data_IF_294536051823
#
_entry.id   IF_294536051823
#
_cell.length_a   1.000
_cell.length_b   1.000
_cell.length_c   1.000
_cell.angle_alpha   90.00
_cell.angle_beta   90.00
_cell.angle_gamma   90.00
#
_symmetry.space_group_name_H-M   'P 1'
#
loop_
_entity.id
_entity.type
_entity.pdbx_description
1 polymer ?
#
# COMPACT_ATOMS: atom_id res chain seq x y z
N UNK A 1 -29.99 -15.72 -10.19
CA UNK A 1 -29.29 -16.50 -10.47
C UNK A 1 -28.31 -16.17 -12.08
N UNK A 2 -29.00 -16.48 -13.10
CA UNK A 2 -28.82 -15.66 -14.07
C UNK A 2 -28.08 -14.46 -14.32
N UNK A 3 -28.61 -13.43 -13.79
CA UNK A 3 -28.38 -12.51 -14.00
C UNK A 3 -26.97 -12.06 -13.40
N UNK A 4 -26.62 -12.56 -12.20
CA UNK A 4 -25.23 -12.44 -11.91
C UNK A 4 -24.21 -12.72 -12.42
N UNK A 5 -24.54 -13.80 -13.20
CA UNK A 5 -23.49 -14.28 -14.66
C UNK A 5 -23.21 -13.61 -15.12
N UNK A 6 -24.22 -12.57 -16.00
CA UNK A 6 -23.83 -11.86 -16.54
C UNK A 6 -23.22 -10.39 -16.18
N UNK A 7 -23.19 -10.23 -14.66
CA UNK A 7 -22.56 -9.20 -14.52
C UNK A 7 -21.01 -9.64 -14.16
N UNK A 8 -20.81 -10.85 -14.25
CA UNK A 8 -19.13 -11.18 -13.89
C UNK A 8 -18.56 -11.16 -15.81
N UNK A 9 -19.36 -11.99 -16.67
CA UNK A 9 -19.14 -11.99 -18.08
C UNK A 9 -19.05 -10.43 -18.74
N UNK A 10 -19.69 -9.71 -18.13
CA UNK A 10 -19.04 -8.22 -18.52
C UNK A 10 -17.87 -7.47 -18.50
N UNK A 11 -16.84 -8.03 -17.57
CA UNK A 11 -15.74 -8.12 -16.95
C UNK A 11 -14.56 -8.47 -18.14
N UNK A 12 -15.17 -8.96 -19.12
CA UNK A 12 -14.14 -9.80 -20.58
C UNK A 12 -14.27 -8.43 -21.26
N UNK A 13 -13.43 -7.88 -21.23
CA UNK A 13 -12.82 -6.63 -21.90
C UNK A 13 -11.68 -6.52 -22.72
N UNK A 14 -11.33 -7.81 -23.72
CA UNK A 14 -10.35 -6.90 -24.65
C UNK A 14 -10.50 -6.02 -25.34
N UNK A 15 -10.11 -5.00 -25.71
CA UNK A 15 -9.59 -4.30 -26.76
C UNK A 15 -9.24 -2.65 -26.73
N UNK A 16 -7.93 -2.74 -26.92
CA UNK A 16 -7.83 -1.83 -28.34
C UNK A 16 -8.33 -0.81 -28.49
N UNK A 17 -7.91 0.41 -28.72
CA UNK A 17 -7.84 1.79 -28.99
C UNK A 17 -9.38 1.15 -30.27
N UNK A 18 -10.32 1.64 -30.22
CA UNK A 18 -11.29 2.63 -31.26
C UNK A 18 -12.15 3.63 -30.81
N UNK A 19 -12.67 4.90 -30.75
CA UNK A 19 -14.17 5.67 -30.83
C UNK A 19 -14.57 5.70 -30.32
N UNK A 20 -14.67 6.21 -29.25
CA UNK A 20 -16.01 7.11 -28.93
C UNK A 20 -17.29 6.99 -27.69
N UNK A 21 -16.53 7.70 -26.62
CA UNK A 21 -18.11 7.99 -25.56
C UNK A 21 -17.47 6.71 -24.39
N UNK A 22 -16.79 7.17 -23.53
CA UNK A 22 -16.73 5.98 -22.68
C UNK A 22 -17.23 6.84 -21.08
N UNK A 23 -18.47 6.61 -20.52
CA UNK A 23 -18.73 7.28 -18.91
C UNK A 23 -17.89 6.74 -17.91
N UNK A 24 -17.19 8.19 -17.96
CA UNK A 24 -16.51 8.60 -16.95
C UNK A 24 -16.03 8.22 -15.34
N UNK A 25 -16.28 6.97 -15.15
CA UNK A 25 -16.41 6.41 -13.51
C UNK A 25 -14.95 5.76 -13.43
N UNK A 26 -14.50 5.33 -14.22
CA UNK A 26 -12.97 4.67 -14.13
C UNK A 26 -12.28 5.09 -14.87
N UNK A 27 -11.83 6.08 -15.47
CA UNK A 27 -10.99 6.69 -15.99
C UNK A 27 -9.85 7.82 -15.14
N UNK A 28 -10.90 9.14 -14.59
CA UNK A 28 -10.74 9.62 -13.18
C UNK A 28 -9.80 9.52 -12.02
N UNK A 29 -9.76 8.11 -11.56
CA UNK A 29 -8.78 6.91 -10.69
C UNK A 29 -7.48 7.43 -11.22
N UNK A 30 -7.34 6.49 -12.67
CA UNK A 30 -5.98 6.13 -12.95
C UNK A 30 -5.43 7.85 -13.28
N UNK A 31 -5.67 8.60 -14.23
CA UNK A 31 -5.16 9.90 -14.50
C UNK A 31 -4.93 10.60 -12.83
N UNK A 32 -5.78 10.58 -12.07
CA UNK A 32 -5.43 11.27 -10.65
C UNK A 32 -4.22 10.76 -9.98
N UNK A 33 -4.30 9.10 -10.43
CA UNK A 33 -3.21 8.72 -9.38
C UNK A 33 -1.69 9.26 -9.75
N UNK A 34 -1.50 9.48 -11.67
CA UNK A 34 -0.47 10.00 -12.19
C UNK A 34 -0.25 11.98 -11.90
N UNK A 35 -1.36 12.30 -11.54
CA UNK A 35 -1.20 13.91 -11.04
C UNK A 35 -0.72 14.22 -9.54
N UNK A 36 -0.91 13.25 -8.54
CA UNK A 36 -0.59 13.53 -7.19
C UNK A 36 0.78 12.89 -7.17
N UNK A 37 1.01 12.04 -7.69
CA UNK A 37 2.41 10.99 -7.95
C UNK A 37 3.36 12.31 -8.35
N UNK A 38 3.46 13.83 -8.90
CA UNK A 38 4.02 14.31 -9.49
C UNK A 38 4.77 15.42 -8.40
N UNK A 39 3.50 15.56 -7.26
CA UNK A 39 4.27 16.67 -6.07
C UNK A 39 4.35 15.65 -4.94
N UNK A 40 4.72 14.69 -4.70
CA UNK A 40 5.97 13.68 -4.01
C UNK A 40 6.80 13.08 -4.30
N UNK A 41 7.20 13.14 -5.25
CA UNK A 41 8.65 12.10 -5.58
C UNK A 41 9.52 13.33 -5.68
N UNK A 42 9.56 14.40 -5.39
CA UNK A 42 10.41 15.67 -5.74
C UNK A 42 11.86 15.49 -4.86
N UNK A 43 10.77 15.33 -3.27
CA UNK A 43 11.86 15.30 -2.11
C UNK A 43 12.43 13.98 -1.74
N UNK A 44 12.09 12.73 -2.51
CA UNK A 44 12.36 11.31 -2.25
C UNK A 44 14.06 10.81 -2.93
N UNK A 45 13.89 11.24 -4.62
CA UNK A 45 14.52 11.12 -5.67
C UNK A 45 16.24 11.58 -4.77
N UNK A 46 16.23 11.91 -4.24
CA UNK A 46 17.72 12.80 -3.71
C UNK A 46 18.27 11.52 -2.86
N UNK A 47 17.12 10.91 -2.27
CA UNK A 47 18.02 9.76 -1.03
C UNK A 47 18.14 8.73 -1.43
N UNK A 48 17.43 8.33 -2.69
CA UNK A 48 18.14 6.88 -3.57
C UNK A 48 19.00 7.21 -4.61
N UNK A 49 19.32 8.37 -4.87
CA UNK A 49 20.83 8.68 -5.47
C UNK A 49 22.17 9.12 -4.14
N UNK A 50 21.50 9.37 -3.46
CA UNK A 50 22.59 9.38 -1.96
C UNK A 50 23.11 8.44 -1.61
N UNK A 51 22.03 7.18 -1.18
CA UNK A 51 22.86 5.40 -0.93
C UNK A 51 23.28 5.26 -2.06
N UNK A 52 22.95 5.35 -3.25
CA UNK A 52 23.86 4.89 -4.51
C UNK A 52 25.51 5.54 -4.85
N UNK A 53 25.09 6.98 -4.35
CA UNK A 53 26.46 7.86 -4.34
C UNK A 53 27.45 7.43 -2.85
N UNK A 54 27.09 7.12 -1.98
CA UNK A 54 27.70 7.28 -0.51
C UNK A 54 27.97 5.58 -0.69
N UNK A 55 28.30 4.45 -1.75
CA UNK A 55 28.51 2.99 -1.42
C UNK A 55 28.04 2.25 -0.31
N UNK A 56 27.04 3.06 0.65
CA UNK A 56 26.71 2.07 1.59
C UNK A 56 25.95 0.63 1.33
N UNK A 57 26.70 -0.33 1.86
CA UNK A 57 25.85 -1.28 2.10
C UNK A 57 24.92 -1.49 2.75
N UNK A 58 23.89 -1.97 1.66
CA UNK A 58 22.45 -2.40 2.22
C UNK A 58 22.42 -3.35 3.82
N UNK A 59 23.13 -3.68 4.14
CA UNK A 59 23.56 -4.23 5.72
C UNK A 59 23.42 -3.25 6.18
N UNK A 60 24.00 -2.05 6.31
CA UNK A 60 24.61 -1.11 7.17
C UNK A 60 23.73 0.12 7.17
N UNK A 61 22.64 0.29 5.96
CA UNK A 61 21.61 1.29 6.02
C UNK A 61 20.09 0.87 6.48
N UNK A 62 20.46 -0.56 6.91
CA UNK A 62 19.33 -1.08 7.50
C UNK A 62 19.57 -1.40 9.18
N UNK A 63 20.84 -1.71 9.57
CA UNK A 63 21.19 -1.37 10.84
C UNK A 63 21.05 -0.08 11.49
N UNK A 64 21.21 1.07 11.12
CA UNK A 64 21.25 2.44 10.80
C UNK A 64 19.79 2.67 10.77
N UNK A 65 18.86 2.28 10.41
CA UNK A 65 17.76 2.66 10.52
C UNK A 65 17.01 1.88 11.33
N UNK A 66 17.30 0.89 11.29
CA UNK A 66 17.08 -0.03 13.44
C UNK A 66 17.35 0.08 14.24
N UNK A 67 18.23 1.17 14.75
CA UNK A 67 18.81 1.85 15.40
C UNK A 67 17.57 3.09 15.67
N UNK A 68 17.54 3.58 14.87
CA UNK A 68 16.46 5.01 14.28
C UNK A 68 15.15 4.86 14.94
N UNK A 69 14.72 3.59 15.05
CA UNK A 69 13.27 3.19 15.73
C UNK A 69 13.27 2.72 17.41
N UNK A 70 14.97 3.12 17.90
CA UNK A 70 15.18 2.62 19.16
C UNK A 70 14.65 4.40 20.07
N UNK A 71 14.14 5.01 19.13
CA UNK A 71 14.58 6.55 19.56
C UNK A 71 13.10 6.76 20.48
N UNK A 72 13.19 7.39 21.61
CA UNK A 72 11.63 7.81 22.50
C UNK A 72 10.85 8.77 21.72
N UNK A 73 11.18 9.47 20.47
CA UNK A 73 10.85 10.33 19.90
C UNK A 73 9.99 10.28 18.74
N UNK A 74 8.55 10.19 18.83
CA UNK A 74 7.64 9.39 17.96
C UNK A 74 8.46 10.31 16.18
N UNK A 75 9.22 11.66 16.20
CA UNK A 75 9.31 12.04 14.95
C UNK A 75 10.20 11.23 13.93
N UNK A 76 11.50 10.83 15.13
CA UNK A 76 12.55 9.99 14.38
C UNK A 76 12.55 9.03 14.55
N UNK A 77 11.28 8.48 15.46
CA UNK A 77 10.95 6.66 14.99
C UNK A 77 9.78 6.91 13.84
N UNK A 78 8.94 7.87 13.29
CA UNK A 78 8.25 7.43 12.44
C UNK A 78 8.47 7.75 10.91
N UNK A 79 9.58 8.72 11.18
CA UNK A 79 10.17 9.35 9.56
C UNK A 79 11.08 7.89 9.21
N UNK A 80 12.19 7.29 10.09
CA UNK A 80 12.94 5.97 9.87
C UNK A 80 11.83 4.86 9.46
N UNK A 81 10.92 4.49 9.77
CA UNK A 81 9.83 3.60 9.37
C UNK A 81 9.36 4.12 7.87
N UNK A 82 8.85 5.21 7.69
CA UNK A 82 8.76 5.73 6.17
C UNK A 82 9.83 6.00 5.53
N UNK A 83 11.07 6.14 5.49
CA UNK A 83 12.51 5.66 4.86
C UNK A 83 12.63 4.19 4.81
N UNK A 84 12.19 3.20 5.90
CA UNK A 84 12.85 1.67 5.24
C UNK A 84 11.08 1.36 4.69
N UNK A 85 10.45 1.88 4.81
CA UNK A 85 9.37 1.75 3.21
C UNK A 85 9.63 2.19 2.28
N UNK A 86 10.26 3.01 1.98
CA UNK A 86 10.05 3.77 0.98
C UNK A 86 11.75 3.20 0.14
N UNK A 87 12.60 2.27 0.86
CA UNK A 87 13.20 1.62 0.35
C UNK A 87 13.07 -0.10 0.20
N UNK A 88 12.30 -0.26 0.57
CA UNK A 88 11.64 -1.61 0.31
C UNK A 88 10.83 -1.34 -0.97
N UNK A 89 10.03 -0.56 -1.71
CA UNK A 89 9.23 0.12 -2.78
C UNK A 89 10.11 0.18 -3.87
N UNK A 90 11.16 1.28 -3.87
CA UNK A 90 11.75 1.91 -4.63
C UNK A 90 13.11 1.80 -4.35
N UNK A 91 14.08 1.32 -3.57
CA UNK A 91 15.33 0.66 -3.70
C UNK A 91 15.51 -0.32 -3.81
N UNK A 92 16.95 -0.81 -3.95
CA UNK A 92 17.37 -2.05 -4.26
C UNK A 92 16.56 -3.59 -3.62
N UNK A 93 16.40 -4.06 -4.78
CA UNK A 93 15.81 -5.38 -3.99
C UNK A 93 16.29 -6.30 -2.61
N UNK A 94 17.45 -5.91 -3.03
CA UNK A 94 18.43 -6.70 -1.74
C UNK A 94 18.28 -6.21 0.11
N UNK A 95 17.41 -4.84 -0.52
CA UNK A 95 17.38 -4.31 1.04
C UNK A 95 16.22 -5.07 1.70
N UNK A 96 14.88 -5.21 1.22
CA UNK A 96 13.67 -5.67 1.13
C UNK A 96 14.14 -7.19 1.61
N UNK A 97 15.09 -8.22 1.05
CA UNK A 97 15.37 -9.43 1.23
C UNK A 97 16.01 -9.68 2.27
N UNK A 98 17.31 -8.45 3.21
CA UNK A 98 18.06 -8.46 3.80
C UNK A 98 17.11 -8.29 4.92
N UNK A 99 15.84 -7.54 5.15
CA UNK A 99 14.64 -7.44 5.95
C UNK A 99 13.81 -8.73 6.45
N UNK A 100 13.70 -9.39 5.31
CA UNK A 100 13.03 -10.58 5.65
C UNK A 100 13.86 -11.89 5.92
N UNK A 101 14.84 -11.78 5.90
CA UNK A 101 16.21 -12.97 6.51
C UNK A 101 15.76 -12.66 8.34
N UNK A 102 15.55 -11.51 8.56
CA UNK A 102 15.19 -11.20 10.40
C UNK A 102 14.40 -11.85 10.76
N UNK A 103 14.12 -12.25 12.06
CA UNK A 103 13.34 -12.96 12.70
C UNK A 103 12.10 -12.20 13.21
N UNK A 104 12.55 -10.45 13.38
CA UNK A 104 11.69 -9.43 13.85
C UNK A 104 12.54 -8.54 13.17
N UNK A 105 11.81 -7.73 12.66
CA UNK A 105 12.38 -6.14 11.98
C UNK A 105 12.26 -5.27 12.77
N UNK A 106 11.08 -4.57 13.50
CA UNK A 106 10.62 -3.81 14.39
C UNK A 106 10.03 -4.26 15.23
N UNK A 107 10.45 -3.85 16.57
CA UNK A 107 9.62 -4.23 17.76
C UNK A 107 8.74 -3.10 18.76
N UNK A 108 7.74 -2.60 17.70
CA UNK A 108 7.24 -1.62 18.44
C UNK A 108 5.86 -1.38 18.85
N UNK A 109 5.35 -2.67 19.00
CA UNK A 109 3.90 -3.27 19.71
C UNK A 109 3.58 -2.13 20.61
N UNK A 110 4.19 -1.86 21.30
CA UNK A 110 4.08 -1.60 23.03
C UNK A 110 5.08 0.56 22.76
N UNK A 111 5.06 0.81 21.54
CA UNK A 111 5.55 2.05 21.51
C UNK A 111 4.88 3.56 22.03
N UNK A 112 5.36 4.41 22.76
CA UNK A 112 4.51 5.30 23.49
C UNK A 112 5.20 6.63 23.84
N UNK A 113 5.27 7.44 22.86
CA UNK A 113 5.89 9.05 22.87
C UNK A 113 5.75 9.72 24.46
N UNK A 114 6.44 9.97 25.23
CA UNK A 114 6.33 10.42 26.81
C UNK A 114 5.87 11.28 27.00
N UNK A 115 6.37 12.35 25.67
CA UNK A 115 6.55 13.91 25.42
C UNK A 115 4.81 13.93 26.27
N UNK A 116 4.98 15.24 26.92
CA UNK A 116 3.43 15.63 27.48
C UNK A 116 2.32 16.41 26.10
N UNK A 117 2.79 16.39 25.06
CA UNK A 117 1.94 16.49 23.87
C UNK A 117 1.08 15.44 23.07
N UNK A 118 -0.63 15.91 23.45
CA UNK A 118 -1.47 15.06 22.75
C UNK A 118 -0.89 14.74 21.29
N UNK A 119 -0.46 15.22 20.59
CA UNK A 119 0.00 14.80 19.39
C UNK A 119 0.96 13.56 18.97
N UNK A 120 2.01 13.49 20.07
CA UNK A 120 2.71 11.90 19.84
C UNK A 120 1.90 10.99 20.77
N UNK A 121 1.55 11.18 21.67
CA UNK A 121 -0.17 10.22 22.14
C UNK A 121 -0.61 9.44 20.69
N UNK A 122 -1.17 10.35 20.08
CA UNK A 122 -2.18 10.14 18.99
C UNK A 122 -0.91 9.36 17.62
N UNK A 123 0.27 9.96 17.40
CA UNK A 123 1.27 9.44 16.39
C UNK A 123 1.92 8.21 16.95
N UNK A 124 2.06 8.30 18.54
CA UNK A 124 2.65 6.70 18.64
C UNK A 124 1.73 5.39 18.13
N UNK A 125 0.11 5.55 18.01
CA UNK A 125 -1.03 4.67 17.59
C UNK A 125 -0.72 4.30 16.11
N UNK A 126 -0.34 5.35 15.67
CA UNK A 126 -0.27 5.13 13.71
C UNK A 126 1.12 4.19 13.80
N UNK A 127 2.45 4.93 14.60
CA UNK A 127 3.36 4.14 14.60
C UNK A 127 3.70 2.32 14.83
N UNK A 128 2.40 2.47 15.76
CA UNK A 128 2.36 1.10 16.13
C UNK A 128 1.98 0.28 15.16
N UNK A 129 0.63 0.53 14.14
CA UNK A 129 0.59 -0.07 13.29
C UNK A 129 1.10 -0.05 12.07
N UNK A 130 1.64 0.78 11.47
CA UNK A 130 2.45 1.02 10.51
C UNK A 130 3.90 0.18 10.60
N UNK A 131 4.78 -0.08 11.96
CA UNK A 131 5.24 -0.68 11.99
C UNK A 131 4.86 -2.51 11.93
N UNK A 132 4.03 -2.66 12.26
CA UNK A 132 3.06 -3.56 12.20
C UNK A 132 2.97 -4.35 10.54
N UNK A 133 2.30 -3.26 9.98
CA UNK A 133 2.12 -3.28 8.46
C UNK A 133 4.07 -3.82 7.71
N UNK A 134 4.76 -2.90 7.87
CA UNK A 134 6.47 -2.96 7.66
C UNK A 134 6.57 -4.64 7.89
N UNK A 135 6.35 -4.95 8.98
CA UNK A 135 6.87 -6.62 9.61
C UNK A 135 5.81 -7.52 8.56
N UNK A 136 4.81 -7.13 8.39
CA UNK A 136 3.73 -8.16 7.28
C UNK A 136 4.15 -8.51 6.02
N UNK A 137 5.19 -6.91 5.42
CA UNK A 137 5.47 -6.76 4.67
C UNK A 137 6.60 -7.41 4.01
N UNK A 138 7.63 -7.30 5.01
CA UNK A 138 8.98 -8.69 5.83
C UNK A 138 8.65 -9.84 5.02
N UNK A 139 7.62 -10.22 6.02
CA UNK A 139 7.67 -11.70 6.67
C UNK A 139 6.39 -12.01 5.20
N UNK A 140 6.04 -11.56 4.44
CA UNK A 140 5.08 -12.14 3.00
C UNK A 140 6.17 -12.45 2.04
N UNK A 141 7.18 -11.13 1.90
CA UNK A 141 8.26 -11.79 1.07
C UNK A 141 9.06 -12.53 0.94
N UNK A 142 9.41 -12.93 2.55
CA UNK A 142 10.04 -14.51 3.67
C UNK A 142 8.96 -15.40 2.53
N UNK A 143 8.26 -15.54 2.73
CA UNK A 143 7.13 -16.70 3.03
C UNK A 143 6.86 -16.97 0.88
N UNK A 144 6.57 -15.62 0.28
CA UNK A 144 6.77 -15.80 -1.15
C UNK A 144 7.90 -15.89 -2.15
N UNK A 145 9.10 -15.43 -1.44
CA UNK A 145 10.49 -15.31 -2.08
C UNK A 145 10.06 -14.46 -2.87
N UNK A 146 9.39 -13.29 -2.71
CA UNK A 146 8.93 -12.41 -3.78
C UNK A 146 8.16 -11.18 -3.49
N UNK A 147 8.56 -10.00 -3.90
CA UNK A 147 7.70 -8.41 -3.79
C UNK A 147 6.40 -8.38 -4.27
N UNK A 148 4.80 -9.00 -4.13
CA UNK A 148 4.06 -9.14 -4.38
C UNK A 148 3.34 -7.88 -5.18
N UNK A 149 3.95 -6.92 -4.60
CA UNK A 149 3.61 -5.89 -5.34
C UNK A 149 4.39 -5.37 -6.45
N UNK A 150 5.66 -5.93 -6.70
CA UNK A 150 6.21 -5.83 -8.45
C UNK A 150 6.35 -6.98 -9.26
N UNK A 151 5.89 -8.07 -8.79
CA UNK A 151 5.05 -9.09 -9.43
C UNK A 151 4.40 -8.88 -11.01
N UNK A 152 5.15 -9.67 -12.14
CA UNK A 152 4.33 -9.54 -13.25
C UNK A 152 2.54 -9.46 -13.53
N UNK A 153 1.94 -8.66 -14.11
CA UNK A 153 0.49 -8.69 -14.19
C UNK A 153 -0.09 -9.32 -15.36
N UNK A 154 -1.10 -8.99 -15.97
CA UNK A 154 -2.08 -9.32 -16.29
C UNK A 154 -2.27 -11.02 -16.60
N UNK A 155 -2.48 -11.50 -18.09
CA UNK A 155 -3.06 -12.61 -18.28
C UNK A 155 -2.05 -13.61 -18.34
N UNK A 156 -0.44 -13.36 -18.15
CA UNK A 156 0.40 -14.26 -18.13
C UNK A 156 1.30 -13.57 -16.55
N UNK A 157 0.59 -13.45 -15.84
CA UNK A 157 0.91 -12.72 -14.53
C UNK A 157 1.09 -13.72 -13.76
N UNK A 158 1.77 -13.24 -12.72
CA UNK A 158 2.23 -14.59 -12.03
C UNK A 158 1.44 -15.06 -11.15
N UNK A 159 0.12 -14.31 -10.28
CA UNK A 159 -1.02 -14.41 -9.71
C UNK A 159 -2.15 -15.18 -10.60
N UNK A 160 -1.99 -15.04 -12.31
CA UNK A 160 -3.22 -15.16 -13.25
C UNK A 160 -2.65 -16.73 -13.13
N UNK A 161 -1.35 -17.15 -13.38
CA UNK A 161 -1.08 -18.95 -14.29
C UNK A 161 -0.23 -19.66 -12.96
N UNK A 162 -0.97 -18.88 -11.38
CA UNK A 162 0.03 -20.06 -10.40
C UNK A 162 -0.55 -20.76 -9.94
N UNK A 163 -0.22 -22.04 -10.02
CA UNK A 163 -0.77 -23.63 -9.49
C UNK A 163 -1.84 -23.36 -8.51
N UNK A 164 -2.68 -24.17 -8.47
CA UNK A 164 -3.44 -24.33 -6.93
C UNK A 164 -3.01 -24.36 -5.74
N UNK A 165 -1.96 -25.40 -5.85
CA UNK A 165 -1.63 -25.23 -4.54
C UNK A 165 -0.46 -24.27 -3.66
N UNK A 166 0.23 -23.94 -4.99
CA UNK A 166 0.96 -22.64 -4.51
C UNK A 166 -0.18 -21.66 -3.90
N UNK A 167 -1.36 -21.32 -5.19
CA UNK A 167 -2.16 -20.05 -5.02
C UNK A 167 -2.90 -20.39 -3.62
N UNK A 168 -3.36 -21.34 -2.94
CA UNK A 168 -4.02 -21.85 -1.75
C UNK A 168 -3.13 -21.12 -0.44
N UNK A 169 -1.53 -21.66 -0.85
CA UNK A 169 -0.96 -20.80 0.29
C UNK A 169 -0.38 -19.51 0.10
N UNK A 170 -0.57 -18.72 -1.16
CA UNK A 170 -0.24 -17.67 -1.73
C UNK A 170 -1.12 -16.41 -1.21
N UNK A 171 -2.44 -16.95 -1.29
CA UNK A 171 -3.60 -16.13 -1.04
C UNK A 171 -3.74 -15.57 0.34
N UNK A 172 -3.63 -16.48 1.51
CA UNK A 172 -3.68 -15.91 3.37
C UNK A 172 -2.74 -15.42 3.40
N UNK A 173 -1.64 -15.59 2.68
CA UNK A 173 -0.31 -15.06 2.68
C UNK A 173 -0.35 -12.56 2.10
N UNK A 174 -1.56 -13.13 1.44
CA UNK A 174 -1.83 -11.71 0.73
C UNK A 174 -2.90 -11.04 1.51
N UNK A 175 -3.90 -11.94 2.09
CA UNK A 175 -5.26 -11.27 3.39
C UNK A 175 -4.50 -10.86 4.10
N UNK A 176 -3.16 -11.40 5.02
CA UNK A 176 -2.92 -11.16 6.12
C UNK A 176 -2.06 -9.60 5.90
N UNK A 177 -1.11 -9.53 4.93
CA UNK A 177 -0.38 -8.33 4.57
C UNK A 177 -1.37 -6.82 4.30
N UNK A 178 -2.44 -7.59 3.27
CA UNK A 178 -3.62 -6.39 3.17
C UNK A 178 -4.31 -6.07 4.22
N UNK A 179 -4.63 -7.06 5.26
CA UNK A 179 -5.43 -6.31 6.37
C UNK A 179 -4.37 -5.62 7.62
N UNK A 180 -3.33 -6.08 7.57
CA UNK A 180 -2.22 -5.14 8.30
C UNK A 180 -2.03 -3.55 7.95
N UNK A 181 -1.69 -3.56 6.24
CA UNK A 181 -2.26 -2.08 6.06
C UNK A 181 -3.75 -1.42 5.91
N UNK A 182 -4.83 -2.15 5.78
CA UNK A 182 -6.15 -1.31 6.28
C UNK A 182 -6.20 -1.31 7.41
N UNK A 183 -5.61 -1.74 8.36
CA UNK A 183 -5.93 -1.66 9.97
C UNK A 183 -4.80 -0.14 10.16
N UNK A 184 -4.02 0.46 9.33
CA UNK A 184 -3.23 1.77 10.19
C UNK A 184 -4.78 2.55 10.42
N UNK A 185 -5.96 2.33 9.54
CA UNK A 185 -7.24 2.90 10.39
C UNK A 185 -7.39 4.57 10.16
N UNK A 186 -6.99 4.89 9.20
CA UNK A 186 -7.28 6.49 9.41
C UNK A 186 -8.62 7.19 8.82
N UNK A 187 -8.75 7.60 10.08
CA UNK A 187 -10.90 8.13 9.40
C UNK A 187 -10.84 9.53 8.35
N UNK A 188 -11.52 8.86 7.35
CA UNK A 188 -11.62 10.26 6.30
C UNK A 188 -12.43 11.73 6.90
N UNK A 189 -13.22 11.20 8.22
CA UNK A 189 -13.61 12.72 8.80
C UNK A 189 -13.10 13.13 10.02
N UNK A 190 -12.04 12.77 10.05
CA UNK A 190 -11.02 13.54 11.77
C UNK A 190 -9.89 13.97 11.45
N UNK A 191 -9.50 14.69 10.28
CA UNK A 191 -8.25 15.53 10.21
C UNK A 191 -7.48 14.80 10.43
N UNK A 192 -6.99 13.34 10.89
CA UNK A 192 -6.11 12.88 11.71
C UNK A 192 -4.56 12.55 11.13
N UNK A 193 -4.70 12.89 9.48
CA UNK A 193 -3.64 13.69 8.79
C UNK A 193 -2.99 14.73 8.77
N UNK A 194 -2.59 15.04 10.08
CA UNK A 194 -2.30 16.27 10.67
C UNK A 194 -0.73 16.79 10.22
N UNK A 195 0.03 16.11 9.60
CA UNK A 195 1.25 16.54 9.28
C UNK A 195 2.26 15.87 8.29
N UNK A 196 2.82 16.53 8.04
CA UNK A 196 3.87 16.01 6.70
C UNK A 196 4.14 14.33 6.62
N UNK A 197 4.58 13.69 7.76
CA UNK A 197 4.84 12.53 8.10
C UNK A 197 4.71 11.65 8.10
N UNK A 198 2.72 11.65 8.53
CA UNK A 198 1.85 10.72 8.45
C UNK A 198 0.70 10.18 7.26
N UNK A 199 1.42 11.81 6.41
CA UNK A 199 0.64 12.28 4.88
C UNK A 199 1.74 11.33 3.97
N UNK A 200 3.25 11.38 4.49
CA UNK A 200 4.27 10.94 3.52
C UNK A 200 3.65 8.50 3.83
N UNK A 201 3.70 8.58 4.90
CA UNK A 201 3.34 7.27 5.27
C UNK A 201 2.12 6.98 4.33
N UNK A 202 0.75 7.69 4.84
CA UNK A 202 -0.31 7.55 4.07
C UNK A 202 -0.15 7.00 2.89
N UNK A 203 0.45 8.11 1.87
CA UNK A 203 1.00 7.87 0.63
C UNK A 203 1.56 6.54 0.22
N UNK A 204 2.65 6.02 0.99
CA UNK A 204 2.80 4.74 0.73
C UNK A 204 2.28 3.71 0.63
N UNK A 205 1.29 3.54 1.65
CA UNK A 205 0.43 2.52 1.95
C UNK A 205 -0.79 2.70 0.87
N UNK A 206 -1.00 3.85 0.28
CA UNK A 206 -1.93 4.00 -0.76
C UNK A 206 -1.52 3.35 -2.03
N UNK A 207 -0.24 3.38 -2.26
CA UNK A 207 0.20 3.39 -3.60
C UNK A 207 0.43 1.54 -3.03
N UNK A 208 0.55 0.97 -2.20
CA UNK A 208 1.12 -0.72 -1.88
C UNK A 208 -0.31 -1.30 -1.80
N UNK A 209 -1.59 -0.15 -1.35
CA UNK A 209 -2.97 -0.98 -1.24
C UNK A 209 -3.49 -1.29 -2.57
N UNK A 210 -3.38 -0.38 -3.63
CA UNK A 210 -3.97 -0.71 -5.23
C UNK A 210 -2.77 -1.50 -5.66
N UNK A 211 -1.46 -1.53 -5.26
CA UNK A 211 -0.71 -3.04 -5.93
C UNK A 211 -1.55 -4.45 -5.26
N UNK A 212 -1.06 -4.63 -3.90
CA UNK A 212 -1.93 -5.71 -3.44
C UNK A 212 -3.02 -5.92 -3.90
N UNK A 213 -4.20 -5.19 -4.15
CA UNK A 213 -5.32 -5.47 -4.74
C UNK A 213 -5.45 -5.57 -5.91
N UNK A 214 -4.76 -5.39 -6.83
CA UNK A 214 -4.66 -6.02 -8.15
C UNK A 214 -4.35 -7.24 -7.91
N UNK A 215 -3.11 -7.75 -7.40
CA UNK A 215 -2.43 -8.58 -7.43
C UNK A 215 -3.30 -9.76 -6.51
N UNK A 216 -4.37 -9.69 -5.35
CA UNK A 216 -5.35 -10.30 -4.57
C UNK A 216 -6.67 -10.48 -6.08
N UNK A 217 -6.57 -9.32 -6.62
CA UNK A 217 -7.60 -9.89 -7.95
C UNK A 217 -7.59 -10.52 -8.70
N UNK A 218 -6.29 -11.05 -9.01
CA UNK A 218 -5.61 -12.12 -10.51
C UNK A 218 -5.55 -13.41 -9.57
N UNK A 219 -5.31 -13.30 -8.52
CA UNK A 219 -5.21 -14.66 -7.57
C UNK A 219 -6.65 -15.11 -7.40
N UNK A 220 -7.80 -14.06 -6.97
CA UNK A 220 -9.16 -14.62 -6.92
C UNK A 220 -9.65 -15.26 -8.28
N UNK A 221 -9.37 -14.31 -9.11
CA UNK A 221 -9.72 -14.75 -10.53
C UNK A 221 -9.17 -16.25 -11.24
N UNK A 222 -8.18 -16.49 -10.49
CA UNK A 222 -7.32 -17.56 -11.23
C UNK A 222 -8.11 -18.90 -10.33
N UNK A 223 -8.56 -18.62 -8.85
CA UNK A 223 -8.58 -19.38 -8.06
C UNK A 223 -10.29 -19.71 -8.28
N UNK A 224 -10.52 -18.91 -8.75
CA UNK A 224 -12.41 -18.95 -9.60
C UNK A 224 -12.02 -19.79 -10.78
N UNK A 225 -11.01 -19.84 -11.30
CA UNK A 225 -11.05 -20.26 -13.01
C UNK A 225 -10.80 -21.78 -13.01
N UNK A 226 -9.91 -22.22 -11.46
CA UNK A 226 -10.01 -23.87 -11.40
C UNK A 226 -11.14 -24.33 -10.22
N UNK A 227 -11.89 -23.50 -9.91
CA UNK A 227 -12.73 -23.98 -8.40
C UNK A 227 -13.20 -24.75 -8.86
N UNK A 228 -13.62 -25.68 -9.80
CA UNK A 228 -14.48 -26.55 -10.31
C UNK A 228 -13.83 -28.17 -10.60
N UNK A 229 -12.56 -27.70 -10.50
CA UNK A 229 -11.48 -28.92 -10.97
C UNK A 229 -10.82 -29.07 -9.88
N UNK A 230 -11.17 -29.01 -8.74
CA UNK A 230 -10.41 -29.09 -7.27
C UNK A 230 -11.37 -29.69 -7.00
N UNK A 231 -10.36 -31.05 -5.24
CA UNK A 231 -10.83 -31.77 -4.59
C UNK A 231 -11.72 -31.33 -3.69
N UNK A 232 -12.51 -31.57 -3.09
CA UNK A 232 -13.73 -30.93 -1.85
C UNK A 232 -13.00 -30.78 -0.89
N UNK A 233 -11.94 -30.68 -0.18
CA UNK A 233 -10.87 -30.32 0.74
C UNK A 233 -10.62 -28.68 0.11
N UNK A 234 -10.06 -28.40 -1.05
CA UNK A 234 -9.49 -26.79 -1.38
C UNK A 234 -11.04 -26.31 -2.17
N UNK A 235 -11.93 -27.16 -2.78
CA UNK A 235 -13.36 -25.91 -2.56
C UNK A 235 -13.53 -25.26 -1.31
N UNK A 236 -13.80 -25.78 -0.16
CA UNK A 236 -13.97 -25.30 0.72
C UNK A 236 -12.89 -24.25 1.11
N UNK A 237 -11.55 -24.59 1.34
CA UNK A 237 -10.82 -23.68 1.19
C UNK A 237 -10.97 -22.45 0.34
N UNK A 238 -10.68 -22.33 -0.96
CA UNK A 238 -10.86 -21.46 -1.62
C UNK A 238 -12.38 -20.67 -1.43
N UNK A 239 -13.26 -21.28 -0.87
CA UNK A 239 -14.90 -20.52 -0.48
C UNK A 239 -14.46 -19.46 0.53
N UNK A 240 -13.86 -20.13 1.38
CA UNK A 240 -13.26 -19.31 2.47
C UNK A 240 -12.67 -18.00 2.10
N UNK A 241 -11.42 -18.04 1.19
CA UNK A 241 -10.72 -17.54 0.89
C UNK A 241 -11.31 -16.63 -0.10
N UNK A 242 -12.32 -16.88 -0.93
CA UNK A 242 -13.23 -15.66 -1.25
C UNK A 242 -14.57 -14.58 -0.40
N UNK A 243 -14.74 -15.78 0.69
CA UNK A 243 -15.71 -14.62 1.52
C UNK A 243 -14.80 -13.90 2.03
N UNK A 244 -13.68 -14.28 2.29
CA UNK A 244 -12.79 -13.15 3.07
C UNK A 244 -12.22 -11.93 2.37
N UNK A 245 -12.24 -12.41 0.86
CA UNK A 245 -11.80 -11.55 0.05
C UNK A 245 -12.89 -10.08 -0.31
N UNK A 246 -14.32 -10.66 -0.05
CA UNK A 246 -15.02 -9.47 -0.24
C UNK A 246 -15.51 -8.57 0.75
N UNK A 247 -15.19 -9.21 2.60
CA UNK A 247 -15.04 -8.88 3.64
C UNK A 247 -13.82 -7.46 3.59
N UNK A 248 -12.48 -7.77 2.77
CA UNK A 248 -11.56 -6.95 2.33
C UNK A 248 -11.69 -5.92 1.54
N UNK A 249 -12.62 -6.07 0.44
CA UNK A 249 -12.85 -5.01 -0.02
C UNK A 249 -14.20 -3.64 0.19
N UNK A 250 -15.31 -4.07 1.02
CA UNK A 250 -15.80 -2.94 1.66
C UNK A 250 -14.62 -2.25 2.71
N UNK A 251 -13.65 -2.98 3.57
CA UNK A 251 -12.23 -2.19 4.43
C UNK A 251 -11.70 -1.31 3.48
N UNK A 252 -11.08 -1.52 2.15
CA UNK A 252 -10.60 -0.90 1.13
C UNK A 252 -11.19 0.12 0.62
N UNK A 253 -12.67 0.19 0.38
CA UNK A 253 -13.29 1.19 0.14
C UNK A 253 -13.09 2.16 1.04
N UNK A 254 -13.52 2.03 2.11
CA UNK A 254 -13.47 2.92 3.21
C UNK A 254 -11.92 3.65 3.30
N UNK A 255 -10.69 2.77 3.05
CA UNK A 255 -9.53 3.19 3.34
C UNK A 255 -9.45 4.45 2.10
N UNK A 256 -9.85 3.80 0.44
CA UNK A 256 -10.14 4.56 -0.08
C UNK A 256 -10.74 6.26 -0.66
N UNK A 257 -11.67 6.29 0.06
CA UNK A 257 -12.44 7.60 0.52
C UNK A 257 -11.52 8.48 1.51
N UNK A 258 -10.85 7.88 2.28
CA UNK A 258 -9.96 8.89 3.08
C UNK A 258 -9.05 9.80 2.06
N UNK A 259 -8.44 8.81 1.09
CA UNK A 259 -7.32 9.23 -0.01
C UNK A 259 -8.98 10.65 -0.90
N UNK A 260 -9.55 10.27 -1.39
CA UNK A 260 -10.49 11.10 -2.00
C UNK A 260 -10.59 12.32 -1.38
N UNK A 261 -11.14 12.74 -0.11
CA UNK A 261 -11.21 13.58 0.72
C UNK A 261 -10.08 14.21 0.54
N UNK A 262 -8.70 14.32 1.06
CA UNK A 262 -7.35 14.71 0.70
C UNK A 262 -7.31 15.08 -0.60
N UNK A 263 -8.16 14.75 -2.02
CA UNK A 263 -7.93 15.51 -2.78
C UNK A 263 -8.85 16.52 -2.89
N UNK A 264 -10.12 16.66 -2.17
CA UNK A 264 -10.74 17.80 -1.83
C UNK A 264 -10.11 19.29 -1.50
N UNK A 265 -9.32 18.63 -0.25
CA UNK A 265 -9.07 20.01 0.46
C UNK A 265 -7.66 20.25 0.00
N UNK A 266 -7.08 19.26 -0.87
CA UNK A 266 -5.55 19.78 -1.63
C UNK A 266 -5.29 20.56 -2.83
N UNK A 267 -7.21 20.49 -3.52
CA UNK A 267 -7.45 21.61 -4.81
C UNK A 267 -8.20 22.53 -4.01
N UNK A 268 -9.01 22.54 -2.87
CA UNK A 268 -9.00 23.77 -2.34
C UNK A 268 -8.14 24.82 -1.89
N UNK A 269 -7.39 24.60 -1.43
CA UNK A 269 -5.77 24.81 -0.71
C UNK A 269 -5.39 25.41 -1.95
N UNK A 270 -5.23 24.67 -3.11
CA UNK A 270 -4.74 25.11 -4.22
C UNK A 270 -5.29 26.45 -4.87
N UNK A 271 -6.69 26.82 -4.71
CA UNK A 271 -7.76 27.65 -5.16
C UNK A 271 -7.23 29.00 -4.46
N UNK A 272 -7.08 28.68 -2.94
CA UNK A 272 -6.67 29.99 -1.92
C UNK A 272 -5.14 29.99 -2.22
N UNK A 273 -4.17 29.07 -2.64
CA UNK A 273 -2.78 30.11 -2.77
C UNK A 273 -3.09 30.74 -4.08
N UNK A 274 -3.92 30.18 -5.01
CA UNK A 274 -3.58 31.36 -6.31
C UNK A 274 -4.82 32.74 -5.87
N UNK A 275 -5.52 32.64 -4.77
CA UNK A 275 -6.10 33.74 -4.74
C UNK A 275 -5.50 34.81 -3.66
N UNK A 276 -4.40 33.86 -2.96
CA UNK A 276 -3.47 35.04 -1.85
C UNK A 276 -2.58 35.92 -2.72
N UNK A 277 -1.99 35.73 -4.14
CA UNK A 277 -1.21 36.45 -4.42
C UNK A 277 -1.79 37.38 -5.09
N UNK A 278 -2.53 37.17 -5.42
CA UNK A 278 -3.22 39.09 -6.09
C UNK A 278 -3.32 39.70 -4.76
N UNK A 279 -3.20 39.92 -3.43
CA UNK A 279 -3.63 40.37 -2.58
C UNK A 279 -2.54 40.54 -2.17
N UNK A 280 -1.24 40.87 -2.09
CA UNK A 280 0.00 42.06 -2.15
C UNK A 280 0.86 41.99 -3.40
N UNK A 281 0.46 43.03 -3.93
CA UNK A 281 0.91 43.73 -5.49
C UNK A 281 1.81 44.36 -4.58
N UNK A 282 2.99 44.22 -5.26
CA UNK A 282 4.53 45.44 -5.06
C UNK A 282 5.43 44.52 -6.06
N UNK A 283 6.06 45.25 -6.87
CA UNK A 283 6.74 45.00 -7.97
C UNK A 283 7.76 44.14 -7.77
#
# INVERSE_FOLDING_TARGET
MFQMILFVMSLRFDCICISGKVTDFGFEIFFFSVCVLMLVTVSNLDLIQYINGTNMSVVHLADVLSEKTGSSSWVVVFKALVTVHHLMVYGNERFIQHLASRSSLFTLHNFLDKSISFLGYAMSAFIRRYSKYLNEKSLAYRLMESDITKIKRGADGVMRTMNTKELLNTLPVIQIQFDALLNFNVRANADELTNGIIHAAFMLLFKDSLRLFVAYNEGILNLLDKYFDMGKKQCRESLDIYIKFLDRMTKLAQFLKVAEVQKSISSHSFCIRKHMRWATGLP
#
